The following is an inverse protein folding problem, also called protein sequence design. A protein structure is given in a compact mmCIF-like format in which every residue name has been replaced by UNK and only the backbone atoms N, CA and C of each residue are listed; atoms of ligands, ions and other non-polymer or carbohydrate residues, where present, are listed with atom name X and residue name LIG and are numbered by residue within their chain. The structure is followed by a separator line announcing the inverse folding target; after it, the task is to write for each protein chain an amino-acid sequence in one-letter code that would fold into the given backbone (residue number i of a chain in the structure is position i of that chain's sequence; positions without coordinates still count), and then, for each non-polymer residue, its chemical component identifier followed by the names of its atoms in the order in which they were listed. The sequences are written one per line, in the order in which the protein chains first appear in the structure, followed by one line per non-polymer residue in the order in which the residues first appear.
data_IF_710611192072
#
_entry.id   IF_710611192072
#
_cell.length_a   1.000
_cell.length_b   1.000
_cell.length_c   1.000
_cell.angle_alpha   90.00
_cell.angle_beta   90.00
_cell.angle_gamma   90.00
#
_symmetry.space_group_name_H-M   'P 1'
#
loop_
_entity.id
_entity.type
_entity.pdbx_description
1 polymer ?
#
# COMPACT_ATOMS: atom_id res chain seq x y z
N UNK A 1 -9.18 37.48 -43.16
CA UNK A 1 -10.35 36.99 -42.53
C UNK A 1 -11.02 35.03 -42.29
N UNK A 2 -10.67 34.43 -41.75
CA UNK A 2 -11.19 33.17 -41.98
C UNK A 2 -12.63 32.94 -41.37
N UNK A 3 -13.46 32.84 -42.74
CA UNK A 3 -15.20 32.71 -42.31
C UNK A 3 -15.34 31.32 -42.46
N UNK A 4 -15.21 30.65 -41.29
CA UNK A 4 -15.71 29.10 -40.89
C UNK A 4 -17.00 29.30 -41.66
N UNK A 5 -16.99 28.10 -42.12
CA UNK A 5 -18.35 27.55 -42.66
C UNK A 5 -19.41 27.07 -41.21
N UNK A 6 -20.96 27.17 -41.27
CA UNK A 6 -21.85 26.92 -40.46
C UNK A 6 -21.52 25.36 -40.68
N UNK A 7 -20.77 24.28 -40.92
CA UNK A 7 -20.87 23.00 -40.89
C UNK A 7 -19.35 22.87 -40.10
N UNK A 8 -18.35 24.15 -40.60
CA UNK A 8 -16.59 23.90 -39.67
C UNK A 8 -16.89 24.25 -38.62
N UNK A 9 -18.25 25.22 -38.14
CA UNK A 9 -17.99 25.18 -36.65
C UNK A 9 -18.73 24.42 -35.73
N UNK A 10 -19.65 23.73 -36.61
CA UNK A 10 -20.21 22.44 -35.83
C UNK A 10 -19.30 21.42 -35.93
N UNK A 11 -18.41 20.61 -36.49
CA UNK A 11 -17.29 20.10 -36.25
C UNK A 11 -16.41 20.68 -34.91
N UNK A 12 -16.05 21.91 -35.15
CA UNK A 12 -14.94 22.38 -34.37
C UNK A 12 -15.43 22.01 -32.99
N UNK A 13 -17.15 22.67 -32.88
CA UNK A 13 -17.32 22.71 -31.46
C UNK A 13 -17.80 21.34 -31.04
N UNK A 14 -18.48 20.06 -31.47
CA UNK A 14 -18.01 18.63 -31.71
C UNK A 14 -17.19 18.19 -30.69
N UNK A 15 -15.46 18.43 -31.57
CA UNK A 15 -14.39 18.39 -31.20
C UNK A 15 -14.21 18.53 -30.18
N UNK A 16 -14.24 19.47 -29.50
CA UNK A 16 -14.03 20.93 -28.42
C UNK A 16 -15.05 20.08 -27.17
N UNK A 17 -16.24 19.47 -27.62
CA UNK A 17 -16.89 19.01 -26.79
C UNK A 17 -16.40 17.75 -26.16
N UNK A 18 -16.16 17.06 -26.96
CA UNK A 18 -15.40 15.13 -26.84
C UNK A 18 -13.85 15.44 -26.29
N UNK A 19 -13.61 16.97 -26.71
CA UNK A 19 -12.10 17.09 -25.73
C UNK A 19 -12.47 16.89 -24.15
N UNK A 20 -13.38 18.31 -23.85
CA UNK A 20 -13.32 18.44 -22.77
C UNK A 20 -14.12 17.47 -22.03
N UNK A 21 -14.96 16.66 -22.22
CA UNK A 21 -15.59 15.53 -22.01
C UNK A 21 -14.71 14.38 -21.76
N UNK A 22 -13.56 14.20 -22.09
CA UNK A 22 -12.22 13.71 -21.71
C UNK A 22 -11.55 13.95 -21.29
N UNK A 23 -11.24 15.71 -21.16
CA UNK A 23 -10.01 16.12 -19.85
C UNK A 23 -11.63 15.82 -18.33
N UNK A 24 -12.36 15.77 -18.49
CA UNK A 24 -13.24 16.10 -17.28
C UNK A 24 -13.05 14.58 -16.97
N UNK A 25 -13.58 13.72 -17.92
CA UNK A 25 -13.54 12.06 -17.37
C UNK A 25 -11.95 11.68 -16.44
N UNK A 26 -10.91 12.14 -17.00
CA UNK A 26 -9.35 11.81 -16.67
C UNK A 26 -9.47 12.51 -15.28
N UNK A 27 -10.28 14.27 -14.91
CA UNK A 27 -9.84 14.36 -13.82
C UNK A 27 -11.00 13.63 -12.70
N UNK A 28 -12.17 13.37 -13.34
CA UNK A 28 -13.19 12.45 -12.16
C UNK A 28 -12.21 11.48 -12.07
N UNK A 29 -11.77 10.25 -13.06
CA UNK A 29 -10.79 9.33 -12.99
C UNK A 29 -9.60 9.52 -11.50
N UNK A 30 -8.72 10.80 -12.15
CA UNK A 30 -7.72 11.27 -10.66
C UNK A 30 -8.02 11.43 -9.80
N UNK A 31 -9.36 11.71 -9.22
CA UNK A 31 -10.34 12.27 -8.46
C UNK A 31 -10.07 11.03 -7.06
N UNK A 32 -10.87 9.73 -7.89
CA UNK A 32 -10.41 8.98 -7.13
C UNK A 32 -9.00 8.15 -6.78
N UNK A 33 -8.22 8.12 -7.57
CA UNK A 33 -6.75 7.76 -7.63
C UNK A 33 -5.89 8.97 -6.80
N UNK A 34 -6.53 9.51 -5.40
CA UNK A 34 -6.02 10.15 -4.46
C UNK A 34 -3.94 9.41 -4.56
N UNK A 35 -3.28 9.30 -4.56
CA UNK A 35 -1.91 8.65 -4.27
C UNK A 35 -2.22 8.27 -2.91
N UNK A 36 -2.21 7.22 -2.62
CA UNK A 36 -2.42 6.87 -1.11
C UNK A 36 -0.96 7.56 -0.51
N UNK A 37 -1.47 9.23 -0.24
CA UNK A 37 -0.64 10.04 1.09
C UNK A 37 -0.20 9.00 2.27
N UNK A 38 -1.06 7.67 2.85
CA UNK A 38 -1.00 6.71 3.56
C UNK A 38 0.64 6.27 3.36
N UNK A 39 0.71 5.49 2.13
CA UNK A 39 1.92 4.49 2.15
C UNK A 39 2.85 5.61 2.46
N UNK A 40 2.99 6.71 2.34
CA UNK A 40 4.43 7.51 3.03
C UNK A 40 4.50 7.71 4.45
N UNK A 41 3.19 7.99 5.27
CA UNK A 41 2.70 7.92 7.02
C UNK A 41 3.83 6.45 7.12
N UNK A 42 2.69 5.38 6.57
CA UNK A 42 3.04 3.62 6.94
C UNK A 42 4.66 3.70 6.84
N UNK A 43 5.39 3.95 6.19
CA UNK A 43 6.64 4.13 5.70
C UNK A 43 7.39 4.08 7.02
N UNK A 44 7.28 5.21 7.82
CA UNK A 44 7.73 5.79 9.21
C UNK A 44 7.06 4.80 10.62
N UNK A 45 5.78 4.34 10.25
CA UNK A 45 5.10 3.26 11.49
C UNK A 45 6.38 1.99 11.06
N UNK A 46 6.84 1.58 12.24
CA UNK A 46 7.51 0.44 12.27
C UNK A 46 6.71 -0.43 13.54
N UNK A 47 6.53 -1.19 13.35
CA UNK A 47 5.87 -2.48 14.28
C UNK A 47 6.79 -3.19 14.97
N UNK A 48 6.89 -2.68 16.36
CA UNK A 48 7.54 -3.61 17.93
C UNK A 48 7.39 -5.02 17.58
N UNK A 49 8.45 -5.67 17.12
CA UNK A 49 8.10 -7.21 17.26
C UNK A 49 7.62 -7.75 18.73
N UNK A 50 8.63 -7.28 19.69
CA UNK A 50 8.31 -7.56 21.11
C UNK A 50 7.04 -7.04 22.12
N UNK A 51 6.26 -5.79 21.51
CA UNK A 51 5.27 -5.52 22.01
C UNK A 51 3.78 -5.51 21.37
N UNK A 52 4.07 -5.75 20.19
CA UNK A 52 2.96 -5.73 18.84
C UNK A 52 1.81 -6.60 19.47
N UNK A 53 0.67 -6.80 19.41
CA UNK A 53 -0.40 -7.67 19.40
C UNK A 53 -0.25 -8.61 17.93
N UNK A 54 -1.21 -9.44 18.14
CA UNK A 54 -1.29 -10.63 17.23
C UNK A 54 -1.85 -9.67 15.68
N UNK A 55 -2.88 -8.51 16.17
CA UNK A 55 -3.92 -7.99 15.08
C UNK A 55 -2.80 -6.92 14.59
N UNK A 56 -1.67 -6.54 14.67
CA UNK A 56 -0.90 -5.39 14.63
C UNK A 56 0.02 -6.03 13.63
N UNK A 57 0.59 -7.74 14.05
CA UNK A 57 1.14 -8.55 13.04
C UNK A 57 0.58 -8.42 12.25
N UNK A 58 -0.43 -8.51 11.52
CA UNK A 58 -0.99 -9.26 10.73
C UNK A 58 -1.09 -7.85 9.53
N UNK A 59 -0.75 -6.80 10.21
CA UNK A 59 -0.87 -5.72 8.98
C UNK A 59 0.36 -5.90 8.20
N UNK A 60 1.55 -6.25 8.17
CA UNK A 60 2.77 -6.53 8.15
C UNK A 60 2.64 -7.49 6.91
N UNK A 61 3.03 -7.40 5.87
CA UNK A 61 2.66 -8.19 4.18
C UNK A 61 3.42 -9.48 4.45
N UNK A 62 2.55 -10.59 4.50
CA UNK A 62 2.95 -12.00 4.04
C UNK A 62 2.66 -12.59 5.35
N UNK A 63 2.18 -11.50 6.49
CA UNK A 63 1.87 -12.24 7.67
C UNK A 63 0.36 -12.53 8.16
N UNK A 64 0.19 -13.86 7.83
CA UNK A 64 -1.76 -13.84 8.28
C UNK A 64 -1.90 -13.99 9.70
N UNK A 65 -3.07 -14.91 10.25
CA UNK A 65 -3.78 -14.83 11.42
C UNK A 65 -2.75 -15.69 12.27
N UNK A 66 -2.39 -16.96 11.95
CA UNK A 66 -1.73 -18.33 12.08
C UNK A 66 -0.06 -17.73 12.39
N UNK A 67 0.44 -16.83 11.40
CA UNK A 67 2.17 -16.74 11.53
C UNK A 67 1.75 -15.63 12.77
N UNK A 68 1.03 -14.62 12.79
CA UNK A 68 1.09 -13.58 13.89
C UNK A 68 1.01 -14.28 15.30
N UNK A 69 -0.17 -15.51 15.23
CA UNK A 69 -0.35 -16.02 16.67
C UNK A 69 1.22 -16.92 16.72
N UNK A 70 1.49 -17.45 15.98
CA UNK A 70 2.96 -18.16 16.25
C UNK A 70 4.31 -17.09 16.52
N UNK A 71 4.26 -16.05 16.33
CA UNK A 71 5.43 -14.93 16.49
C UNK A 71 4.85 -14.35 17.81
N UNK A 72 3.70 -14.44 18.46
CA UNK A 72 3.45 -14.47 19.85
C UNK A 72 3.98 -15.67 20.64
N UNK A 73 3.44 -16.18 20.57
CA UNK A 73 3.32 -17.81 21.47
C UNK A 73 5.00 -17.91 21.43
N UNK A 74 5.63 -17.94 20.36
CA UNK A 74 7.88 -17.54 20.61
C UNK A 74 7.93 -16.98 21.42
N UNK A 75 7.92 -15.86 21.13
CA UNK A 75 8.48 -14.99 22.35
C UNK A 75 8.17 -15.00 23.99
N UNK A 76 6.70 -15.60 23.93
CA UNK A 76 5.96 -16.03 25.15
C UNK A 76 6.87 -17.54 25.80
N UNK A 77 7.35 -17.95 24.73
CA UNK A 77 7.80 -19.29 25.35
C UNK A 77 9.28 -19.92 25.34
N UNK A 78 9.91 -18.44 24.51
CA UNK A 78 11.65 -18.18 24.46
C UNK A 78 12.03 -16.89 24.95
N UNK A 79 11.21 -16.00 24.90
CA UNK A 79 11.51 -14.80 26.01
C UNK A 79 11.32 -13.88 24.05
N UNK A 80 11.77 -12.56 24.53
CA UNK A 80 11.50 -11.53 23.47
C UNK A 80 12.86 -11.80 22.86
N UNK A 81 12.64 -11.28 21.15
CA UNK A 81 13.35 -11.57 20.31
C UNK A 81 14.73 -10.34 20.45
N UNK A 82 15.65 -10.91 20.58
CA UNK A 82 16.99 -10.18 20.58
C UNK A 82 17.82 -10.03 19.40
N UNK A 83 17.61 -9.78 18.42
CA UNK A 83 17.35 -9.95 16.82
C UNK A 83 16.33 -9.61 16.19
N UNK A 84 16.37 -8.97 14.98
CA UNK A 84 15.56 -9.49 13.98
C UNK A 84 15.51 -10.92 13.13
N UNK A 85 16.81 -11.45 12.87
CA UNK A 85 17.10 -12.01 12.17
C UNK A 85 16.96 -13.71 13.14
N UNK A 86 16.10 -13.65 14.46
CA UNK A 86 15.66 -14.64 15.43
C UNK A 86 13.76 -15.28 15.25
N UNK A 87 13.99 -14.34 14.03
CA UNK A 87 12.12 -14.31 13.64
C UNK A 87 11.89 -15.55 12.49
N UNK A 88 13.41 -15.54 12.43
CA UNK A 88 13.16 -17.03 10.75
C UNK A 88 13.32 -17.70 11.87
N UNK A 89 13.63 -17.92 12.98
CA UNK A 89 13.39 -19.66 14.10
C UNK A 89 11.63 -19.72 14.10
N UNK A 90 10.80 -18.65 13.71
CA UNK A 90 9.42 -18.70 13.65
C UNK A 90 8.95 -20.10 12.97
N UNK A 91 8.24 -20.80 13.44
CA UNK A 91 7.76 -22.13 12.37
C UNK A 91 6.74 -20.99 11.11
N UNK A 92 6.74 -21.10 9.67
CA UNK A 92 6.14 -20.68 8.99
C UNK A 92 7.14 -19.29 8.19
N UNK A 93 7.74 -18.40 8.88
CA UNK A 93 8.45 -17.46 8.60
C UNK A 93 9.38 -17.49 7.69
N UNK A 94 9.37 -17.65 6.26
CA UNK A 94 10.51 -17.91 5.57
C UNK A 94 11.30 -16.50 5.34
N UNK A 95 12.24 -16.82 4.52
CA UNK A 95 13.10 -15.66 4.55
C UNK A 95 13.01 -14.73 3.16
N UNK A 96 12.01 -15.26 2.46
CA UNK A 96 11.10 -14.37 1.43
C UNK A 96 10.18 -13.47 2.28
N UNK A 97 9.75 -14.15 3.51
CA UNK A 97 8.90 -12.77 3.93
C UNK A 97 9.56 -12.17 5.05
N UNK A 98 10.61 -12.66 5.75
CA UNK A 98 11.27 -12.00 6.28
C UNK A 98 11.93 -10.67 5.74
N UNK A 99 12.91 -10.40 4.69
CA UNK A 99 12.59 -9.79 3.61
C UNK A 99 11.59 -8.52 3.01
N UNK A 100 10.69 -8.92 3.34
CA UNK A 100 9.21 -8.20 2.97
C UNK A 100 8.71 -7.15 3.91
N UNK A 101 9.52 -7.68 5.38
CA UNK A 101 8.88 -6.86 6.47
C UNK A 101 9.60 -6.40 7.13
N UNK A 102 11.33 -6.36 6.80
CA UNK A 102 12.46 -6.18 7.89
C UNK A 102 12.61 -4.88 7.91
N UNK A 103 12.24 -3.73 6.77
CA UNK A 103 11.71 -2.41 7.07
C UNK A 103 10.83 -2.00 7.53
N UNK A 104 9.96 -3.14 8.25
CA UNK A 104 8.80 -2.75 8.63
C UNK A 104 8.50 -2.42 9.98
N UNK A 105 9.89 -3.71 10.81
CA UNK A 105 9.62 -4.44 12.09
C UNK A 105 10.54 -3.14 12.85
N UNK A 106 10.86 -3.01 13.76
CA UNK A 106 11.68 -3.16 15.00
C UNK A 106 11.69 -4.02 16.65
N UNK A 107 12.50 -4.09 17.27
CA UNK A 107 12.41 -4.98 18.28
C UNK A 107 12.00 -3.91 19.44
#
# INVERSE_FOLDING_TARGET
MFYLTPQERRFICLIMIVFIMGAAVQLFLRRDIAPVRWVKSVRNFKININTARADQLQMLPGIGAKLAARIVEYRHDNGPFKALEDLEEVDGLTAKRFGLIKELIEL
#
